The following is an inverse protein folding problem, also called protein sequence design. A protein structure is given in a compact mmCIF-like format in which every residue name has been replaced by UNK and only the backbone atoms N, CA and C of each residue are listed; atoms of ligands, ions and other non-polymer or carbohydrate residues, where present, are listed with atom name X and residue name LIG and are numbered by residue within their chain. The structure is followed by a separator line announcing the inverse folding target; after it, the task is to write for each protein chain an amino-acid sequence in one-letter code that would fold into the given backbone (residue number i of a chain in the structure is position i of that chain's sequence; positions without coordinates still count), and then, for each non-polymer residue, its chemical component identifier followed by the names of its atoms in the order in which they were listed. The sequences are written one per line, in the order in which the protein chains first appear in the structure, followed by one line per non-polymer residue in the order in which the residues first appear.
data_IF_220824859611
#
_entry.id   IF_220824859611
#
_cell.length_a   1.000
_cell.length_b   1.000
_cell.length_c   1.000
_cell.angle_alpha   90.00
_cell.angle_beta   90.00
_cell.angle_gamma   90.00
#
_symmetry.space_group_name_H-M   'P 1'
#
loop_
_entity.id
_entity.type
_entity.pdbx_description
1 polymer ?
#
# COMPACT_ATOMS: atom_id res chain seq x y z
N UNK A 1 34.34 8.69 14.05
CA UNK A 1 33.32 9.25 13.02
C UNK A 1 32.17 8.94 12.58
N UNK A 2 31.12 9.64 12.63
CA UNK A 2 30.14 9.44 12.50
C UNK A 2 29.70 9.82 10.86
N UNK A 3 28.57 9.22 10.01
CA UNK A 3 28.69 8.91 8.78
C UNK A 3 27.39 10.11 9.09
N UNK A 4 27.63 11.42 8.33
CA UNK A 4 26.42 12.56 7.96
C UNK A 4 25.29 11.53 7.47
N UNK A 5 24.57 11.10 7.65
CA UNK A 5 23.28 11.12 6.78
C UNK A 5 22.97 12.00 5.49
N UNK A 6 24.12 12.46 4.43
CA UNK A 6 23.57 13.13 3.56
C UNK A 6 22.33 12.18 3.19
N UNK A 7 21.25 12.77 2.53
CA UNK A 7 19.98 12.88 2.22
C UNK A 7 20.80 12.98 0.56
N UNK A 8 20.79 11.44 0.47
CA UNK A 8 21.68 10.88 -0.92
C UNK A 8 20.05 11.07 -1.55
N UNK A 9 19.93 12.09 -2.40
CA UNK A 9 18.99 11.98 -3.74
C UNK A 9 18.93 10.62 -4.71
N UNK A 10 18.09 9.95 -4.01
CA UNK A 10 18.02 8.39 -5.00
C UNK A 10 16.77 8.83 -5.87
N UNK A 11 17.22 7.93 -6.56
CA UNK A 11 16.47 7.60 -8.13
C UNK A 11 15.64 6.32 -7.60
N UNK A 12 14.55 6.36 -8.53
CA UNK A 12 13.72 5.32 -8.46
C UNK A 12 14.51 4.07 -9.05
N UNK A 13 15.67 3.91 -10.27
CA UNK A 13 16.28 3.19 -10.23
C UNK A 13 16.95 2.32 -9.03
N UNK A 14 17.28 3.08 -8.48
CA UNK A 14 18.36 2.69 -7.00
C UNK A 14 17.40 2.23 -6.25
N UNK A 15 16.29 2.44 -6.15
CA UNK A 15 14.66 1.67 -5.28
C UNK A 15 14.66 0.42 -5.76
N UNK A 16 15.18 0.02 -6.82
CA UNK A 16 14.97 -1.36 -7.49
C UNK A 16 13.60 -1.18 -8.02
N UNK A 17 12.74 -0.31 -8.80
CA UNK A 17 12.07 -0.76 -9.04
C UNK A 17 11.84 -0.89 -10.95
N UNK A 18 11.54 -1.60 -11.99
CA UNK A 18 11.38 -1.58 -13.17
C UNK A 18 11.41 -0.88 -13.74
N UNK A 19 12.09 -0.74 -14.93
CA UNK A 19 12.43 0.60 -16.20
C UNK A 19 10.72 0.93 -16.53
N UNK A 20 9.82 0.13 -16.59
CA UNK A 20 8.38 0.24 -17.06
C UNK A 20 7.65 1.28 -15.93
N UNK A 21 7.96 0.83 -14.75
CA UNK A 21 7.23 1.99 -13.86
C UNK A 21 8.34 3.32 -13.72
N UNK A 22 9.49 3.14 -13.74
CA UNK A 22 10.22 4.63 -14.57
C UNK A 22 9.82 5.13 -15.09
N UNK A 23 9.65 4.33 -16.45
CA UNK A 23 9.12 5.17 -17.69
C UNK A 23 7.70 5.74 -17.60
N UNK A 24 6.50 5.13 -17.16
CA UNK A 24 5.34 5.80 -16.51
C UNK A 24 5.30 6.54 -15.18
N UNK A 25 6.49 6.83 -14.83
CA UNK A 25 6.59 8.10 -13.46
C UNK A 25 7.40 9.01 -14.39
N UNK A 26 8.11 9.01 -14.72
CA UNK A 26 8.36 10.26 -15.85
C UNK A 26 7.71 10.68 -16.64
N UNK A 27 6.75 9.90 -17.26
CA UNK A 27 5.57 10.13 -18.24
C UNK A 27 4.25 11.25 -17.11
N UNK A 28 4.22 11.01 -15.94
CA UNK A 28 3.53 11.32 -14.94
C UNK A 28 3.75 12.67 -14.37
N UNK A 29 5.28 13.19 -15.13
CA UNK A 29 5.99 14.06 -14.47
C UNK A 29 6.44 14.10 -12.90
N UNK A 30 6.48 12.51 -12.69
CA UNK A 30 7.35 12.39 -11.54
C UNK A 30 8.54 11.63 -11.53
N UNK A 31 9.85 12.66 -10.98
CA UNK A 31 11.05 12.48 -11.58
C UNK A 31 11.92 11.77 -10.72
N UNK A 32 12.09 12.21 -9.19
CA UNK A 32 12.16 11.77 -8.08
C UNK A 32 11.38 11.52 -6.86
N UNK A 33 11.69 10.24 -6.12
CA UNK A 33 11.36 9.31 -5.40
C UNK A 33 11.28 10.70 -4.10
N UNK A 34 9.89 10.62 -3.64
CA UNK A 34 9.63 11.39 -1.76
C UNK A 34 10.31 10.56 -0.94
N UNK A 35 11.40 11.00 0.26
CA UNK A 35 11.33 10.41 1.58
C UNK A 35 10.60 9.50 1.71
N UNK A 36 9.42 9.50 1.89
CA UNK A 36 8.79 7.54 2.17
C UNK A 36 8.34 7.04 1.05
N UNK A 37 8.68 7.49 0.19
CA UNK A 37 9.06 6.53 -1.25
C UNK A 37 10.30 5.76 -1.17
N UNK A 38 11.33 6.78 -1.31
CA UNK A 38 12.97 6.01 -0.83
C UNK A 38 12.90 5.04 0.47
N UNK A 39 12.44 5.55 1.74
CA UNK A 39 12.14 4.08 2.71
C UNK A 39 11.53 3.28 2.22
N UNK A 40 10.26 3.22 1.99
CA UNK A 40 9.09 2.43 1.80
C UNK A 40 9.24 1.33 0.45
N UNK A 41 9.62 1.74 -0.20
CA UNK A 41 9.95 0.90 -1.51
C UNK A 41 10.92 -0.22 -1.70
N UNK A 42 12.06 0.11 -1.24
CA UNK A 42 13.45 -1.04 -1.14
C UNK A 42 12.57 -2.23 0.23
N UNK A 43 11.51 -1.50 1.12
CA UNK A 43 11.21 -2.88 2.06
C UNK A 43 10.37 -3.37 1.67
N UNK A 44 9.23 -2.61 0.64
CA UNK A 44 8.43 -3.49 0.31
C UNK A 44 8.49 -3.97 -0.61
N UNK A 45 9.89 -3.94 -1.49
CA UNK A 45 10.12 -5.04 -2.63
C UNK A 45 10.56 -6.31 -2.09
N UNK A 46 11.41 -5.97 -0.91
CA UNK A 46 11.97 -7.49 -0.34
C UNK A 46 11.14 -7.95 0.58
N UNK A 47 9.33 -7.95 0.21
CA UNK A 47 8.65 -8.68 0.81
C UNK A 47 8.21 -8.19 2.12
N UNK A 48 9.07 -7.26 2.89
CA UNK A 48 8.41 -6.92 4.42
C UNK A 48 7.26 -6.35 4.09
N UNK A 49 6.47 -6.45 5.42
CA UNK A 49 5.74 -5.77 6.36
C UNK A 49 5.95 -4.44 6.47
N UNK A 50 4.67 -3.27 6.06
CA UNK A 50 5.05 -1.73 6.77
C UNK A 50 4.61 -1.06 7.59
N UNK A 51 4.48 -0.45 8.41
CA UNK A 51 3.73 0.71 8.37
C UNK A 51 4.05 2.07 8.26
N UNK A 52 3.71 2.60 7.45
CA UNK A 52 4.35 4.06 7.25
C UNK A 52 3.33 4.99 8.02
N UNK A 53 3.73 5.78 8.37
CA UNK A 53 3.30 7.19 9.08
C UNK A 53 4.10 8.61 8.20
N UNK A 54 3.40 9.29 7.44
CA UNK A 54 4.18 10.75 6.64
C UNK A 54 2.34 11.22 6.77
N UNK A 55 2.41 12.38 6.61
CA UNK A 55 1.17 13.33 6.32
C UNK A 55 0.37 12.90 4.54
N UNK A 56 -0.63 13.55 4.71
CA UNK A 56 -1.27 13.54 3.26
C UNK A 56 -0.44 14.03 2.34
N UNK A 57 -0.51 14.02 0.97
CA UNK A 57 0.31 14.32 0.13
C UNK A 57 2.41 14.18 0.08
N UNK A 58 2.87 13.24 1.07
CA UNK A 58 3.80 13.03 1.14
C UNK A 58 3.78 11.76 0.03
N UNK A 59 3.31 11.66 -0.78
CA UNK A 59 3.48 10.40 -2.12
C UNK A 59 3.12 9.06 -1.49
N UNK A 60 2.66 9.06 -0.23
CA UNK A 60 2.25 7.70 0.32
C UNK A 60 1.51 6.77 -0.66
N UNK A 61 1.14 6.61 -1.51
CA UNK A 61 0.02 5.88 -2.41
C UNK A 61 1.17 5.39 -3.70
N UNK A 62 1.79 6.19 -4.01
CA UNK A 62 2.66 5.42 -5.07
C UNK A 62 4.19 4.56 -4.53
N UNK A 63 4.00 5.19 -2.70
CA UNK A 63 4.95 3.76 -2.09
C UNK A 63 4.67 2.91 -2.18
N UNK A 64 3.23 2.36 -1.62
CA UNK A 64 2.87 1.03 -2.18
C UNK A 64 2.45 0.63 -3.39
N UNK A 65 1.77 1.41 -4.04
CA UNK A 65 1.75 1.36 -5.27
C UNK A 65 2.82 0.55 -6.68
N UNK A 66 3.61 1.58 -6.40
CA UNK A 66 4.69 1.53 -7.27
C UNK A 66 5.58 -0.52 -6.83
N UNK A 67 5.93 -0.57 -5.29
CA UNK A 67 6.29 -2.13 -5.40
C UNK A 67 5.25 -2.73 -5.49
N UNK A 68 3.61 -2.46 -5.28
CA UNK A 68 2.64 -3.28 -5.74
C UNK A 68 2.56 -4.07 -7.21
N UNK A 69 2.80 -3.08 -7.88
CA UNK A 69 2.58 -3.12 -9.65
C UNK A 69 3.81 -3.95 -9.66
N UNK A 70 4.96 -4.11 -9.40
CA UNK A 70 6.36 -4.36 -9.31
C UNK A 70 6.46 -6.31 -9.44
N UNK A 71 5.31 -6.56 -8.37
CA UNK A 71 5.42 -7.57 -7.78
C UNK A 71 4.29 -8.68 -8.75
N UNK A 72 2.98 -7.54 -9.20
CA UNK A 72 1.90 -8.58 -10.14
C UNK A 72 2.45 -8.18 -11.21
N UNK A 73 3.47 -7.88 -11.85
CA UNK A 73 4.25 -7.86 -13.19
C UNK A 73 4.11 -9.39 -13.57
N UNK A 74 3.77 -9.85 -14.97
CA UNK A 74 3.93 -10.84 -15.24
C UNK A 74 5.56 -11.42 -15.47
N UNK A 75 6.06 -12.45 -14.83
CA UNK A 75 7.12 -12.84 -14.72
C UNK A 75 6.98 -14.03 -16.60
N UNK A 76 8.34 -13.63 -16.95
CA UNK A 76 8.55 -14.04 -18.50
C UNK A 76 7.98 -15.78 -18.36
N UNK A 77 7.36 -16.16 -19.54
CA UNK A 77 7.18 -17.41 -19.76
C UNK A 77 6.16 -18.32 -18.63
N UNK A 78 5.45 -17.43 -17.78
CA UNK A 78 4.01 -17.68 -16.88
C UNK A 78 2.67 -18.01 -17.70
N UNK A 79 2.29 -18.69 -17.24
CA UNK A 79 0.75 -18.93 -17.73
C UNK A 79 -0.19 -17.48 -17.18
N UNK A 80 -0.47 -16.29 -17.70
CA UNK A 80 -1.11 -15.90 -16.92
C UNK A 80 -2.75 -16.13 -16.75
N UNK A 81 -3.08 -17.25 -15.57
CA UNK A 81 -4.15 -17.18 -15.15
C UNK A 81 -4.38 -16.08 -14.10
N UNK A 82 -5.19 -15.17 -14.68
CA UNK A 82 -5.92 -14.02 -13.40
C UNK A 82 -6.81 -14.71 -12.47
N UNK A 83 -5.92 -13.69 -11.13
CA UNK A 83 -6.91 -14.27 -10.02
C UNK A 83 -6.35 -12.96 -9.37
N UNK A 84 -7.14 -12.49 -8.07
CA UNK A 84 -7.14 -11.23 -7.23
C UNK A 84 -6.11 -11.76 -6.45
N UNK A 85 -4.57 -11.31 -6.95
CA UNK A 85 -3.27 -10.76 -6.22
C UNK A 85 -3.31 -9.88 -5.53
N UNK A 86 -4.29 -8.46 -5.50
CA UNK A 86 -3.28 -7.52 -4.21
C UNK A 86 -4.88 -6.98 -4.03
N UNK A 87 -5.34 -6.61 -2.99
CA UNK A 87 -6.37 -5.71 -2.10
C UNK A 87 -5.46 -4.67 -1.60
N UNK A 88 -6.45 -3.23 -2.24
CA UNK A 88 -6.48 -2.11 -2.17
C UNK A 88 -7.33 -1.13 -0.93
N UNK A 89 -7.52 -1.71 0.23
CA UNK A 89 -8.63 -0.94 1.09
C UNK A 89 -8.54 0.37 1.18
N UNK A 90 -9.48 1.13 1.21
CA UNK A 90 -9.19 2.91 1.46
C UNK A 90 -10.96 2.85 2.44
N UNK A 91 -10.87 3.88 3.01
CA UNK A 91 -12.30 4.65 4.25
C UNK A 91 -13.24 4.98 2.97
N UNK A 92 -12.98 5.56 2.16
CA UNK A 92 -13.80 6.34 1.33
C UNK A 92 -13.87 5.84 -0.27
N UNK A 93 -15.48 6.33 -0.76
CA UNK A 93 -15.45 5.61 -2.13
C UNK A 93 -14.77 6.92 -2.90
N UNK A 94 -14.38 8.02 -2.38
CA UNK A 94 -13.83 8.91 -3.45
C UNK A 94 -12.32 8.83 -3.10
N UNK A 95 -11.89 8.33 -2.42
CA UNK A 95 -10.24 8.03 -2.36
C UNK A 95 -10.23 6.34 -3.08
N UNK A 96 -11.60 5.98 -2.92
CA UNK A 96 -11.41 4.20 -3.65
C UNK A 96 -11.15 4.65 -5.35
N UNK A 97 -11.54 5.84 -6.01
CA UNK A 97 -11.76 6.55 -6.93
C UNK A 97 -10.70 6.87 -7.24
N UNK A 98 -9.91 6.85 -6.61
CA UNK A 98 -8.98 7.88 -6.80
C UNK A 98 -7.39 7.23 -6.68
N UNK A 99 -7.26 6.33 -6.28
CA UNK A 99 -6.52 5.07 -5.98
C UNK A 99 -6.54 4.09 -7.58
N UNK A 100 -7.96 4.08 -8.20
CA UNK A 100 -8.44 3.25 -8.80
C UNK A 100 -7.96 3.70 -10.18
N UNK A 101 -8.12 5.26 -10.53
CA UNK A 101 -7.30 5.86 -11.67
C UNK A 101 -5.73 6.12 -11.46
N UNK A 102 -5.25 6.16 -10.59
CA UNK A 102 -3.82 5.78 -10.08
C UNK A 102 -3.44 4.66 -11.07
N UNK A 103 -3.62 3.47 -10.07
CA UNK A 103 -3.33 1.84 -10.23
C UNK A 103 -3.79 1.52 -11.86
N UNK A 104 -4.51 2.21 -12.46
CA UNK A 104 -5.10 1.99 -14.14
C UNK A 104 -4.40 2.60 -14.75
N UNK A 105 -3.61 3.96 -14.61
CA UNK A 105 -2.68 4.61 -15.17
C UNK A 105 -1.99 3.95 -15.19
N UNK A 106 -1.20 3.32 -14.34
CA UNK A 106 0.38 3.19 -14.49
C UNK A 106 0.67 1.90 -15.24
N UNK A 107 -0.45 1.35 -14.91
CA UNK A 107 -0.88 -0.44 -15.79
C UNK A 107 -0.89 -0.38 -17.26
N UNK A 108 -1.48 1.12 -17.85
CA UNK A 108 -1.83 1.33 -19.28
C UNK A 108 0.04 2.28 -19.42
N UNK A 109 0.55 2.79 -18.68
CA UNK A 109 1.41 3.52 -18.59
C UNK A 109 2.65 2.54 -19.30
N UNK A 110 2.82 1.37 -18.31
CA UNK A 110 3.46 0.74 -18.41
C UNK A 110 3.41 -0.62 -19.43
N UNK A 111 2.10 -0.65 -20.35
CA UNK A 111 1.65 -1.93 -21.09
C UNK A 111 1.38 -3.22 -20.29
N UNK A 112 1.16 -3.68 -19.12
CA UNK A 112 1.50 -5.08 -18.53
C UNK A 112 -0.15 -5.08 -18.45
N UNK A 113 -0.41 -6.62 -18.91
CA UNK A 113 -1.74 -7.10 -18.72
C UNK A 113 -2.16 -7.31 -18.02
N UNK A 114 -2.26 -6.28 -16.50
CA UNK A 114 -3.18 -6.29 -15.27
C UNK A 114 -4.41 -5.81 -15.21
N UNK A 115 -5.06 -6.63 -14.64
CA UNK A 115 -6.96 -6.39 -14.71
C UNK A 115 -6.90 -5.66 -13.21
N UNK A 116 -6.78 -4.50 -12.95
CA UNK A 116 -7.37 -3.77 -12.17
C UNK A 116 -8.79 -3.44 -11.97
N UNK A 117 -9.76 -3.62 -10.35
CA UNK A 117 -11.47 -2.75 -11.00
C UNK A 117 -11.50 -2.38 -9.39
N UNK A 118 -12.39 -1.25 -9.13
CA UNK A 118 -12.93 -0.95 -8.15
C UNK A 118 -14.33 -1.03 -8.04
N UNK A 119 -14.30 -1.33 -6.69
CA UNK A 119 -15.90 -1.56 -6.30
C UNK A 119 -15.82 -1.20 -4.86
N UNK A 120 -17.44 -0.42 -4.97
CA UNK A 120 -17.73 0.71 -3.96
C UNK A 120 -19.45 0.02 -3.01
N UNK A 121 -19.70 0.13 -2.39
CA UNK A 121 -20.96 -0.29 -1.64
C UNK A 121 -21.79 0.20 -2.32
N UNK A 122 -21.74 1.79 -2.91
CA UNK A 122 -23.29 1.61 -3.59
C UNK A 122 -23.50 0.50 -4.72
N UNK A 123 -22.56 0.02 -5.18
CA UNK A 123 -22.96 -0.80 -6.13
C UNK A 123 -23.56 -1.66 -6.27
N UNK A 124 -24.97 -2.21 -6.81
CA UNK A 124 -26.06 -3.42 -6.45
C UNK A 124 -24.93 -4.14 -7.17
N UNK A 125 -25.46 -5.56 -6.32
CA UNK A 125 -25.49 -7.30 -6.46
C UNK A 125 -24.96 -7.29 -8.34
N UNK A 126 -25.58 -6.97 -9.18
CA UNK A 126 -25.28 -7.10 -10.55
C UNK A 126 -24.22 -6.58 -11.79
N UNK A 127 -24.29 -5.13 -10.52
CA UNK A 127 -22.84 -4.16 -11.57
C UNK A 127 -21.51 -5.32 -10.62
N UNK A 128 -21.45 -5.49 -9.30
CA UNK A 128 -20.82 -5.91 -8.56
C UNK A 128 -20.19 -7.56 -9.42
N UNK A 129 -21.21 -8.07 -10.02
CA UNK A 129 -21.03 -9.38 -10.82
C UNK A 129 -20.33 -9.27 -12.29
N UNK A 130 -20.44 -8.35 -12.34
CA UNK A 130 -20.35 -8.01 -14.02
C UNK A 130 -19.22 -7.02 -13.75
N UNK A 131 -18.61 -6.64 -13.37
CA UNK A 131 -16.96 -6.25 -12.95
C UNK A 131 -15.94 -7.16 -12.52
N UNK A 132 -16.57 -8.27 -11.63
CA UNK A 132 -15.54 -9.15 -11.46
C UNK A 132 -15.87 -10.38 -12.56
N UNK A 133 -16.30 -10.37 -13.58
CA UNK A 133 -15.81 -11.15 -14.78
C UNK A 133 -14.82 -11.21 -15.37
N UNK A 134 -14.17 -12.49 -15.64
CA UNK A 134 -12.80 -12.26 -15.59
C UNK A 134 -11.81 -12.31 -14.02
N UNK A 135 -11.32 -12.80 -13.56
CA UNK A 135 -10.80 -12.44 -12.10
C UNK A 135 -9.80 -11.25 -12.25
N UNK A 136 -10.12 -10.41 -11.32
CA UNK A 136 -8.93 -9.08 -11.41
C UNK A 136 -7.55 -9.73 -10.34
N UNK A 137 -6.42 -8.45 -11.00
CA UNK A 137 -5.35 -9.34 -10.63
C UNK A 137 -5.96 -8.23 -9.12
N UNK A 138 -5.33 -6.75 -9.37
CA UNK A 138 -6.09 -5.58 -8.18
C UNK A 138 -7.77 -5.63 -7.78
N UNK A 139 -7.70 -5.43 -6.74
CA UNK A 139 -9.10 -4.94 -6.13
C UNK A 139 -9.17 -3.87 -5.20
N UNK A 140 -9.15 -2.39 -5.77
CA UNK A 140 -9.44 -1.40 -4.74
C UNK A 140 -10.89 -1.21 -4.15
N UNK A 141 -10.48 -0.93 -3.46
CA UNK A 141 -12.40 -1.29 -2.48
C UNK A 141 -12.44 -0.43 -1.18
N UNK A 142 -13.63 -0.21 -0.64
CA UNK A 142 -14.11 0.01 0.82
C UNK A 142 -14.27 -1.41 1.29
N UNK A 143 -13.56 -1.61 3.11
CA UNK A 143 -13.97 -2.66 3.30
C UNK A 143 -15.55 -3.26 3.39
N UNK A 144 -16.28 -2.63 3.90
CA UNK A 144 -17.83 -2.98 4.01
C UNK A 144 -18.10 -3.44 2.06
N UNK A 145 -17.56 -2.74 1.45
CA UNK A 145 -18.01 -3.38 0.35
C UNK A 145 -17.77 -4.79 0.16
N UNK A 146 -16.04 -5.11 -0.05
CA UNK A 146 -15.44 -6.72 0.11
C UNK A 146 -16.62 -7.05 1.38
N UNK A 147 -16.75 -7.30 2.16
CA UNK A 147 -18.16 -7.98 3.57
C UNK A 147 -18.98 -8.07 2.46
N UNK A 148 -19.67 -6.73 1.71
CA UNK A 148 -20.98 -6.98 1.14
C UNK A 148 -20.49 -8.27 -0.17
N UNK A 149 -19.84 -8.19 -0.87
CA UNK A 149 -19.35 -9.09 -1.84
C UNK A 149 -18.92 -10.60 -1.28
N UNK A 150 -18.68 -10.33 -0.45
CA UNK A 150 -18.64 -12.08 0.18
C UNK A 150 -20.21 -12.57 0.51
N UNK A 151 -20.79 -11.56 1.62
CA UNK A 151 -22.52 -11.57 1.87
C UNK A 151 -23.32 -12.39 0.86
N UNK A 152 -23.02 -11.31 -0.53
CA UNK A 152 -23.37 -11.41 -1.78
C UNK A 152 -23.12 -13.14 -2.73
N UNK A 153 -21.80 -13.67 -2.16
CA UNK A 153 -21.62 -14.81 -2.77
C UNK A 153 -21.02 -14.14 -4.16
N UNK A 154 -20.95 -12.67 -4.15
CA UNK A 154 -20.28 -12.79 -5.49
C UNK A 154 -18.88 -12.26 -5.43
N UNK A 155 -17.73 -12.41 -4.46
CA UNK A 155 -16.64 -12.83 -4.44
C UNK A 155 -16.36 -14.09 -3.65
N UNK A 156 -15.84 -14.87 -3.84
CA UNK A 156 -15.71 -16.50 -2.77
C UNK A 156 -14.46 -16.14 -2.25
N UNK A 157 -14.27 -16.02 -0.69
CA UNK A 157 -13.36 -16.43 -0.11
C UNK A 157 -12.12 -16.73 -0.45
N UNK A 158 -12.86 -18.32 -0.53
CA UNK A 158 -11.98 -19.93 -1.11
C UNK A 158 -10.90 -19.50 -2.51
N UNK A 159 -11.50 -18.32 -3.08
CA UNK A 159 -11.37 -17.85 -4.49
C UNK A 159 -9.47 -16.84 -4.08
N UNK A 160 -9.20 -16.51 -3.43
CA UNK A 160 -8.47 -15.52 -2.61
C UNK A 160 -7.71 -16.01 -1.62
N UNK A 161 -7.76 -17.10 -0.86
CA UNK A 161 -6.90 -17.63 0.06
C UNK A 161 -5.57 -17.98 -0.10
N UNK A 162 -5.64 -18.48 -1.62
CA UNK A 162 -4.38 -18.99 -2.02
C UNK A 162 -3.82 -18.21 -2.81
N UNK A 163 -4.01 -16.98 -3.80
CA UNK A 163 -3.91 -16.39 -4.42
C UNK A 163 -3.28 -14.90 -4.11
N UNK A 164 -4.00 -14.22 -3.07
CA UNK A 164 -3.45 -12.92 -2.37
C UNK A 164 -1.97 -12.60 -1.76
N UNK A 165 -1.47 -12.12 -2.83
CA UNK A 165 0.09 -12.01 -2.50
C UNK A 165 -0.01 -10.51 -1.83
N UNK A 166 -0.46 -9.45 -1.60
CA UNK A 166 -0.85 -8.04 -0.84
C UNK A 166 -1.73 -8.05 -0.47
N UNK A 167 -1.96 -6.97 0.93
CA UNK A 167 -2.93 -6.41 1.53
C UNK A 167 -2.19 -5.33 1.72
N UNK A 168 -3.19 -4.21 1.41
CA UNK A 168 -2.75 -2.71 1.87
C UNK A 168 -4.17 -1.66 2.53
N UNK A 169 -3.90 -1.30 3.30
CA UNK A 169 -3.88 -0.85 4.09
C UNK A 169 -4.31 0.85 4.17
N UNK A 170 -5.07 1.73 3.45
CA UNK A 170 -4.19 2.93 3.10
C UNK A 170 -5.76 4.06 3.74
N UNK A 171 -4.54 5.50 4.29
CA UNK A 171 -5.84 5.87 5.77
C UNK A 171 -5.86 5.14 6.33
N UNK A 172 -5.38 4.43 7.23
CA UNK A 172 -5.70 3.48 8.21
C UNK A 172 -6.19 4.25 9.75
N UNK A 173 -5.99 4.66 9.89
CA UNK A 173 -6.20 6.16 10.86
C UNK A 173 -7.89 6.38 10.50
N UNK A 174 -8.09 6.77 9.51
CA UNK A 174 -9.91 6.81 9.36
C UNK A 174 -10.02 5.47 8.68
N UNK A 175 -10.24 4.62 8.46
CA UNK A 175 -10.69 3.03 8.11
C UNK A 175 -11.01 2.75 9.16
N UNK A 176 -10.67 2.69 10.96
CA UNK A 176 -10.86 2.52 12.20
C UNK A 176 -12.53 3.40 12.54
N UNK A 177 -11.92 4.61 12.20
CA UNK A 177 -12.63 5.82 12.57
C UNK A 177 -13.86 5.60 11.59
N UNK A 178 -14.14 5.29 10.85
CA UNK A 178 -15.67 4.87 9.95
C UNK A 178 -15.92 3.87 10.43
N UNK A 179 -15.51 2.52 11.25
CA UNK A 179 -15.89 1.55 11.73
C UNK A 179 -15.76 0.24 10.98
N UNK A 180 -14.84 0.50 10.27
CA UNK A 180 -14.76 -0.42 9.05
C UNK A 180 -13.74 -2.02 9.94
N UNK A 181 -13.53 -1.64 11.35
CA UNK A 181 -12.64 -3.01 12.22
C UNK A 181 -13.07 -4.34 12.06
N UNK A 182 -14.41 -4.94 11.71
CA UNK A 182 -14.60 -6.16 11.90
C UNK A 182 -15.07 -6.57 10.27
N UNK A 183 -14.96 -5.58 8.97
CA UNK A 183 -14.52 -5.84 7.74
C UNK A 183 -13.62 -6.01 7.99
N UNK A 184 -12.46 -5.76 8.17
CA UNK A 184 -10.64 -5.93 8.17
C UNK A 184 -10.40 -7.02 8.75
N UNK A 185 -11.40 -7.56 9.99
CA UNK A 185 -11.10 -8.61 10.89
C UNK A 185 -11.46 -9.75 9.90
N UNK A 186 -12.44 -9.61 9.12
CA UNK A 186 -12.91 -10.90 8.70
C UNK A 186 -11.56 -11.20 7.28
N UNK A 187 -10.77 -10.44 6.90
CA UNK A 187 -10.05 -10.53 6.13
C UNK A 187 -8.28 -11.05 6.87
N UNK A 188 -8.10 -10.98 8.29
CA UNK A 188 -7.11 -11.46 8.76
C UNK A 188 -6.93 -12.78 8.72
N UNK A 189 -7.24 -13.45 8.42
CA UNK A 189 -7.33 -15.60 8.07
C UNK A 189 -6.21 -14.87 6.37
N UNK A 190 -6.65 -13.94 5.97
CA UNK A 190 -5.35 -13.83 4.78
C UNK A 190 -4.23 -13.31 4.87
N UNK A 191 -3.73 -12.58 5.74
CA UNK A 191 -2.61 -11.98 6.09
C UNK A 191 -1.49 -12.38 6.90
N UNK A 192 -1.94 -13.53 7.10
CA UNK A 192 -0.88 -14.68 7.64
C UNK A 192 0.16 -15.67 6.00
N UNK A 193 -0.67 -15.14 5.11
CA UNK A 193 0.21 -15.80 3.74
C UNK A 193 0.33 -14.97 2.61
N UNK A 194 -0.38 -13.52 3.26
CA UNK A 194 0.20 -12.33 2.04
C UNK A 194 1.10 -11.40 2.57
N UNK A 195 1.68 -10.70 1.79
CA UNK A 195 2.36 -9.01 2.98
C UNK A 195 1.24 -7.56 2.69
N UNK A 196 1.46 -7.56 4.15
CA UNK A 196 0.45 -6.10 4.64
C UNK A 196 1.48 -5.35 4.49
N UNK A 197 0.64 -3.91 4.19
CA UNK A 197 0.97 -2.77 4.20
C UNK A 197 -0.02 -1.84 4.76
N UNK A 198 0.37 -1.00 6.17
CA UNK A 198 -0.51 -0.11 6.43
C UNK A 198 0.51 1.31 6.05
N UNK A 199 -0.53 2.01 5.49
CA UNK A 199 -0.38 3.15 5.23
C UNK A 199 -1.21 4.80 6.02
N UNK A 200 -0.84 5.36 7.14
CA UNK A 200 -1.53 6.77 7.59
C UNK A 200 -0.84 7.84 7.95
N UNK A 201 -1.85 8.94 8.36
CA UNK A 201 -1.31 9.81 8.33
C UNK A 201 -0.75 10.18 9.69
N UNK A 202 -1.47 9.76 10.55
CA UNK A 202 -1.16 9.35 12.04
C UNK A 202 -0.22 7.89 12.60
N UNK A 203 0.37 8.44 13.71
CA UNK A 203 0.33 7.02 14.47
C UNK A 203 -0.58 6.82 15.82
N UNK A 204 -1.67 6.76 15.40
CA UNK A 204 -2.74 6.58 16.32
C UNK A 204 -2.86 5.36 17.11
N UNK A 205 -3.55 5.27 17.95
CA UNK A 205 -3.96 3.85 18.99
C UNK A 205 -4.54 3.12 17.96
N UNK A 206 -5.56 3.79 16.70
CA UNK A 206 -6.01 2.82 15.71
C UNK A 206 -5.53 2.00 14.76
N UNK A 207 -4.04 2.84 14.76
CA UNK A 207 -3.00 2.50 13.89
C UNK A 207 -2.06 1.40 14.33
N UNK A 208 -2.47 1.42 15.87
CA UNK A 208 -1.44 0.47 16.53
C UNK A 208 -2.51 -1.09 16.52
N UNK A 209 -3.74 -0.79 16.65
CA UNK A 209 -4.71 -2.30 16.75
C UNK A 209 -4.67 -2.55 15.55
N UNK A 210 -5.05 -2.12 14.30
CA UNK A 210 -4.89 -2.52 13.20
C UNK A 210 -3.46 -3.47 13.06
N UNK A 211 -2.23 -2.55 13.41
CA UNK A 211 -1.20 -3.33 13.14
C UNK A 211 -0.80 -4.49 13.74
N UNK A 212 -1.60 -4.54 15.14
CA UNK A 212 -1.57 -6.03 15.80
C UNK A 212 -2.82 -6.86 15.03
N UNK A 213 -3.43 -6.62 14.58
CA UNK A 213 -4.61 -7.40 13.53
C UNK A 213 -4.18 -7.86 12.82
N UNK A 214 -3.59 -7.07 12.13
CA UNK A 214 -2.77 -7.73 9.97
C UNK A 214 -1.74 -7.83 10.06
N UNK A 215 -0.94 -7.21 10.58
CA UNK A 215 0.77 -7.05 9.88
C UNK A 215 1.60 -8.55 11.06
N UNK A 216 2.62 -9.34 10.82
CA UNK A 216 3.38 -9.75 11.05
C UNK A 216 4.70 -9.74 11.13
N UNK A 217 5.71 -9.03 12.04
CA UNK A 217 7.17 -8.79 12.27
C UNK A 217 7.00 -7.35 11.35
N UNK A 218 6.46 -6.60 11.28
CA UNK A 218 6.25 -5.28 10.10
C UNK A 218 7.60 -4.13 10.83
N UNK A 219 8.11 -3.66 9.92
CA UNK A 219 8.93 -2.66 9.84
C UNK A 219 8.06 -1.00 9.63
N UNK A 220 8.24 -0.35 11.13
CA UNK A 220 7.58 1.11 10.93
C UNK A 220 8.55 1.95 10.50
N UNK A 221 8.07 2.87 9.69
CA UNK A 221 8.06 4.05 8.76
C UNK A 221 7.37 5.47 9.64
N UNK A 222 8.31 6.49 10.23
CA UNK A 222 7.38 7.48 10.42
C UNK A 222 8.85 8.65 10.14
N UNK A 223 7.92 9.40 9.27
CA UNK A 223 8.71 10.72 8.85
C UNK A 223 8.19 11.66 9.73
N UNK A 224 9.11 12.55 10.00
CA UNK A 224 9.11 13.76 11.26
C UNK A 224 8.52 14.94 9.88
N UNK A 225 7.48 15.85 10.70
CA UNK A 225 6.76 16.91 9.74
C UNK A 225 7.76 17.88 9.49
N UNK A 226 8.52 18.14 7.85
CA UNK A 226 9.22 19.76 7.85
C UNK A 226 7.80 20.53 8.10
N UNK A 227 7.98 21.05 9.46
CA UNK A 227 7.55 22.39 9.71
C UNK A 227 8.31 23.09 9.94
N UNK A 228 8.59 24.33 9.00
CA UNK A 228 8.95 25.91 9.38
C UNK A 228 10.29 25.75 10.22
N UNK A 229 11.79 25.66 9.83
CA UNK A 229 13.35 26.24 10.16
C UNK A 229 12.82 27.49 10.14
N UNK A 230 12.06 28.38 10.70
CA UNK A 230 12.30 29.65 10.89
C UNK A 230 13.69 29.75 11.72
N UNK A 231 14.93 30.53 11.05
CA UNK A 231 16.14 30.67 11.40
C UNK A 231 16.49 30.72 12.79
N UNK A 232 16.34 29.63 13.67
CA UNK A 232 16.70 29.48 15.05
C UNK A 232 17.73 28.84 14.78
N UNK A 233 19.15 29.12 15.36
CA UNK A 233 20.29 28.62 15.76
C UNK A 233 20.69 27.43 16.71
N UNK A 234 20.22 26.27 16.21
CA UNK A 234 20.26 25.44 17.15
C UNK A 234 21.91 25.10 17.74
N UNK A 235 21.99 25.01 18.74
CA UNK A 235 23.61 24.41 18.90
C UNK A 235 24.45 23.54 18.50
N UNK A 236 25.12 23.15 18.21
CA UNK A 236 26.03 22.12 17.29
C UNK A 236 26.35 20.86 18.36
N UNK A 237 25.10 20.74 19.17
CA UNK A 237 25.74 19.54 20.43
C UNK A 237 24.72 18.26 20.53
N UNK A 238 23.31 18.36 19.89
CA UNK A 238 22.21 17.13 20.22
C UNK A 238 22.11 16.65 18.81
N UNK A 239 22.57 15.18 19.26
CA UNK A 239 21.48 13.73 18.32
C UNK A 239 21.11 13.16 19.27
N UNK A 240 19.94 13.01 18.12
CA UNK A 240 18.66 12.52 18.95
C UNK A 240 18.23 11.16 18.16
N UNK A 241 18.76 10.02 17.96
CA UNK A 241 17.89 8.74 17.11
C UNK A 241 17.15 8.27 18.04
N UNK A 242 16.18 7.54 17.50
CA UNK A 242 15.69 6.29 18.30
C UNK A 242 15.23 5.17 16.87
N UNK A 243 16.06 4.21 16.97
CA UNK A 243 15.78 2.87 16.03
C UNK A 243 14.98 2.24 16.79
N UNK A 244 13.76 1.81 16.86
CA UNK A 244 13.59 0.56 17.83
C UNK A 244 13.24 -0.20 17.04
N UNK A 245 14.25 -1.19 17.22
CA UNK A 245 14.34 -3.03 16.83
C UNK A 245 13.77 -3.43 18.16
N UNK A 246 12.13 -3.99 17.47
CA UNK A 246 11.66 -4.81 18.41
C UNK A 246 11.55 -6.18 17.79
N UNK A 247 12.83 -7.19 17.58
CA UNK A 247 12.54 -8.37 17.89
C UNK A 247 11.72 -9.52 18.80
N UNK A 248 10.32 -9.13 18.71
CA UNK A 248 10.13 -10.37 19.62
C UNK A 248 10.35 -12.27 19.02
N UNK A 249 11.39 -12.69 20.18
CA UNK A 249 11.59 -13.85 20.27
C UNK A 249 10.86 -14.28 21.18
N UNK A 250 9.91 -14.57 20.83
CA UNK A 250 9.43 -16.36 21.37
C UNK A 250 8.70 -16.87 20.85
#
# INVERSE_FOLDING_TARGET
MAETMENQEKSFTELGLNDSLIHALIKKGIEKPTPIQQEAIPRILKGMDVVACAKTGSGKTFAYLLPLLHKLFPKPGSENKHALRAFVLVPTRELCQQVYKEVSSLIELCRVQLKAVELTSSMTDSVLRAALVGPPDILVSTPACISKCFSANVLQRASIDDSLEILVLDEADLLLSYGYEDDIKALTPRTLKCQCLLMSATSSADVEKLKKLTLHNCIILTLPEVGNITDEVIPKNIQQFWVRFAVSIV
#
